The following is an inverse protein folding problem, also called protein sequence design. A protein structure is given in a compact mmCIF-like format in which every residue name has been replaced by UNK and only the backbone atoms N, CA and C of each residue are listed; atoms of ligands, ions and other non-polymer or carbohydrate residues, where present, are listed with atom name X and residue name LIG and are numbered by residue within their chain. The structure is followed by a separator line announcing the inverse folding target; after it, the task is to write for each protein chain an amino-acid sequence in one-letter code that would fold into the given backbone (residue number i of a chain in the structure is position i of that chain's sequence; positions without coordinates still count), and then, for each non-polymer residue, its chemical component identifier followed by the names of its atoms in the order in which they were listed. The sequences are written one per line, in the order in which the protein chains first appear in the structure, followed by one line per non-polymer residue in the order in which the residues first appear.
data_IF_256273992401
#
_entry.id   IF_256273992401
#
_cell.length_a   1.000
_cell.length_b   1.000
_cell.length_c   1.000
_cell.angle_alpha   90.00
_cell.angle_beta   90.00
_cell.angle_gamma   90.00
#
_symmetry.space_group_name_H-M   'P 1'
#
loop_
_entity.id
_entity.type
_entity.pdbx_description
1 polymer ?
#
# COMPACT_ATOMS: atom_id res chain seq x y z
N UNK A 1 -5.72 -17.20 20.14
CA UNK A 1 -6.83 -17.28 18.64
C UNK A 1 -8.10 -17.62 19.64
N UNK A 2 -9.23 -16.69 19.21
CA UNK A 2 -10.71 -17.42 19.55
C UNK A 2 -10.93 -18.94 18.84
N UNK A 3 -12.24 -19.69 19.28
CA UNK A 3 -12.94 -20.71 18.32
C UNK A 3 -13.59 -19.95 17.09
N UNK A 4 -14.12 -18.59 17.26
CA UNK A 4 -14.71 -17.80 15.90
C UNK A 4 -13.24 -17.17 15.17
N UNK A 5 -11.97 -17.38 15.45
CA UNK A 5 -10.67 -17.30 14.51
C UNK A 5 -10.41 -18.22 13.99
N UNK A 6 -10.76 -19.73 14.13
CA UNK A 6 -10.50 -20.76 13.21
C UNK A 6 -11.65 -21.00 13.01
N UNK A 7 -13.12 -20.78 12.62
CA UNK A 7 -14.15 -20.72 11.66
C UNK A 7 -13.65 -19.96 10.79
N UNK A 8 -13.49 -18.71 10.99
CA UNK A 8 -13.23 -17.65 9.71
C UNK A 8 -11.82 -18.05 9.09
N UNK A 9 -10.64 -18.19 9.70
CA UNK A 9 -9.46 -19.01 8.75
C UNK A 9 -9.96 -20.28 7.82
N UNK A 10 -10.68 -21.22 8.70
CA UNK A 10 -11.14 -22.45 7.71
C UNK A 10 -12.05 -22.18 6.60
N UNK A 11 -13.18 -21.41 6.64
CA UNK A 11 -13.83 -20.69 5.71
C UNK A 11 -13.30 -19.68 4.61
N UNK A 12 -12.42 -19.03 4.66
CA UNK A 12 -11.43 -18.08 3.99
C UNK A 12 -10.69 -18.96 3.15
N UNK A 13 -10.12 -20.91 3.76
CA UNK A 13 -9.05 -21.50 2.91
C UNK A 13 -10.04 -22.12 2.33
N UNK A 14 -11.51 -22.60 2.52
CA UNK A 14 -12.22 -23.24 1.69
C UNK A 14 -12.63 -22.48 0.62
N UNK A 15 -13.03 -20.74 0.68
CA UNK A 15 -13.39 -19.85 -0.51
C UNK A 15 -12.10 -19.91 -1.19
N UNK A 16 -11.07 -19.63 -0.92
CA UNK A 16 -9.63 -19.44 -1.46
C UNK A 16 -9.48 -20.58 -2.61
N UNK A 17 -9.58 -21.94 -1.96
CA UNK A 17 -9.93 -23.42 -2.79
C UNK A 17 -10.72 -23.57 -3.58
N UNK A 18 -11.84 -22.77 -3.55
CA UNK A 18 -13.07 -22.78 -4.35
C UNK A 18 -12.93 -22.17 -5.52
N UNK A 19 -11.96 -21.16 -6.06
CA UNK A 19 -11.78 -20.25 -6.70
C UNK A 19 -10.85 -21.03 -8.18
N UNK A 20 -10.42 -22.36 -7.44
CA UNK A 20 -9.28 -23.12 -8.09
C UNK A 20 -9.68 -23.83 -9.32
N UNK A 21 -8.75 -23.66 -10.11
CA UNK A 21 -9.19 -24.86 -11.33
C UNK A 21 -9.39 -26.52 -11.02
N UNK A 22 -10.16 -27.17 -11.18
CA UNK A 22 -10.49 -28.69 -10.82
C UNK A 22 -10.65 -29.28 -11.92
N UNK A 23 -9.99 -30.64 -11.87
CA UNK A 23 -9.54 -31.60 -12.86
C UNK A 23 -11.20 -31.80 -13.15
N UNK A 24 -11.54 -32.71 -14.28
CA UNK A 24 -12.29 -33.80 -14.11
C UNK A 24 -12.35 -35.10 -13.67
N UNK A 25 -11.56 -35.03 -12.65
CA UNK A 25 -11.07 -36.43 -12.37
C UNK A 25 -11.49 -35.51 -10.15
N UNK A 26 -11.89 -34.25 -9.96
CA UNK A 26 -12.30 -33.87 -9.09
C UNK A 26 -11.18 -33.43 -7.93
N UNK A 27 -9.98 -33.35 -8.76
CA UNK A 27 -8.34 -33.11 -8.06
C UNK A 27 -8.28 -31.39 -8.03
N UNK A 28 -7.62 -30.72 -7.25
CA UNK A 28 -7.66 -29.38 -7.37
C UNK A 28 -6.02 -29.22 -8.03
N UNK A 29 -5.97 -27.65 -8.85
CA UNK A 29 -4.57 -27.47 -9.28
C UNK A 29 -4.31 -26.51 -8.08
N UNK A 30 -2.94 -26.69 -7.32
CA UNK A 30 -2.98 -25.69 -6.13
C UNK A 30 -1.36 -24.99 -7.09
N UNK A 31 -1.38 -23.99 -6.93
CA UNK A 31 -0.27 -23.09 -6.80
C UNK A 31 1.48 -23.29 -6.23
N UNK A 32 2.11 -24.12 -7.11
CA UNK A 32 3.28 -24.33 -6.24
C UNK A 32 3.35 -25.65 -5.86
N UNK A 33 2.50 -26.59 -6.53
CA UNK A 33 2.31 -28.22 -6.10
C UNK A 33 2.26 -28.37 -7.87
N UNK A 34 3.13 -29.20 -8.33
CA UNK A 34 3.44 -29.58 -9.73
C UNK A 34 2.26 -30.64 -10.33
N UNK A 35 1.55 -31.29 -9.29
CA UNK A 35 0.13 -32.37 -9.69
C UNK A 35 -1.04 -31.63 -8.89
N UNK A 36 -2.00 -32.03 -9.45
CA UNK A 36 -3.31 -31.76 -9.00
C UNK A 36 -3.34 -32.81 -8.02
N UNK A 37 -4.26 -32.27 -6.65
CA UNK A 37 -4.44 -32.49 -5.15
C UNK A 37 -5.75 -32.97 -4.32
N UNK A 38 -6.19 -33.77 -3.81
CA UNK A 38 -7.65 -33.68 -3.39
C UNK A 38 -7.51 -32.28 -2.37
N UNK A 39 -8.65 -31.93 -2.70
CA UNK A 39 -9.60 -30.61 -2.40
C UNK A 39 -9.04 -30.50 -0.52
N UNK A 40 -8.94 -31.70 0.34
CA UNK A 40 -9.09 -31.63 1.83
C UNK A 40 -7.20 -31.10 1.31
N UNK A 41 -6.36 -31.41 0.33
CA UNK A 41 -4.69 -31.28 0.78
C UNK A 41 -4.66 -29.90 0.44
N UNK A 42 -5.41 -29.19 -0.49
CA UNK A 42 -5.21 -28.13 -1.08
C UNK A 42 -6.40 -27.28 0.08
N UNK A 43 -7.24 -27.36 0.71
CA UNK A 43 -7.52 -26.36 2.03
C UNK A 43 -6.34 -26.62 3.23
N UNK A 44 -5.72 -27.54 3.67
CA UNK A 44 -4.73 -27.90 4.22
C UNK A 44 -3.96 -26.70 4.10
N UNK A 45 -3.07 -26.52 2.94
CA UNK A 45 -2.00 -25.99 2.33
C UNK A 45 -2.51 -24.28 2.73
N UNK A 46 -4.01 -24.12 2.18
CA UNK A 46 -4.46 -22.66 1.72
C UNK A 46 -4.49 -22.12 4.34
N UNK A 47 -4.80 -22.99 5.14
CA UNK A 47 -4.64 -22.44 6.17
C UNK A 47 -3.05 -22.53 6.96
N UNK A 48 -2.72 -23.50 5.96
CA UNK A 48 -1.29 -23.14 6.42
C UNK A 48 -0.52 -21.80 6.30
N UNK A 49 -1.03 -21.31 4.91
CA UNK A 49 -0.77 -20.07 3.99
C UNK A 49 -1.50 -18.78 5.01
N UNK A 50 -2.61 -19.21 5.19
CA UNK A 50 -3.82 -17.58 5.85
C UNK A 50 -3.19 -17.62 7.52
N UNK A 51 -2.55 -18.86 7.81
CA UNK A 51 -1.99 -18.92 9.22
C UNK A 51 -0.60 -17.92 9.27
N UNK A 52 0.09 -18.31 8.39
CA UNK A 52 1.47 -17.94 8.17
C UNK A 52 1.39 -16.31 8.12
N UNK A 53 0.34 -15.30 7.08
CA UNK A 53 -0.56 -14.36 6.81
C UNK A 53 -0.44 -13.67 7.91
N UNK A 54 -1.28 -14.45 8.57
CA UNK A 54 -2.02 -13.48 9.87
C UNK A 54 -0.82 -13.81 11.23
N UNK A 55 0.12 -14.43 11.07
CA UNK A 55 1.22 -14.49 12.77
C UNK A 55 1.76 -13.60 12.34
N UNK A 56 1.99 -13.03 14.22
CA UNK A 56 2.51 -11.52 14.58
C UNK A 56 3.94 -11.14 14.34
N UNK A 57 3.98 -10.24 13.30
CA UNK A 57 5.26 -9.79 12.56
C UNK A 57 5.51 -10.12 11.53
N UNK A 58 4.29 -10.76 10.92
CA UNK A 58 4.18 -11.30 9.40
C UNK A 58 3.96 -9.85 8.40
N UNK A 59 4.40 -10.09 7.16
CA UNK A 59 4.59 -9.06 6.35
C UNK A 59 2.86 -8.60 6.49
N UNK A 60 1.79 -8.87 6.43
CA UNK A 60 0.51 -8.35 6.54
C UNK A 60 0.23 -7.85 7.62
N UNK A 61 0.63 -8.20 8.53
CA UNK A 61 0.37 -8.28 10.08
C UNK A 61 0.63 -6.73 9.76
N UNK A 62 1.90 -6.49 9.54
CA UNK A 62 2.89 -5.15 9.60
C UNK A 62 2.14 -4.37 9.42
N UNK A 63 1.85 -4.55 7.74
CA UNK A 63 0.80 -3.15 6.97
C UNK A 63 -0.03 -3.19 7.83
N UNK A 64 -0.66 -4.20 8.46
CA UNK A 64 -1.76 -4.07 9.02
C UNK A 64 -2.17 -3.16 10.21
N UNK A 65 -0.62 -3.07 10.95
CA UNK A 65 -0.16 -2.49 12.27
C UNK A 65 -0.33 -0.91 11.71
N UNK A 66 0.50 -0.75 10.36
CA UNK A 66 0.68 0.36 9.67
C UNK A 66 -0.07 1.17 9.61
N UNK A 67 -1.32 0.45 8.88
CA UNK A 67 -2.31 0.97 8.10
C UNK A 67 -3.74 1.31 9.41
N UNK A 68 -3.21 1.08 10.66
CA UNK A 68 -4.37 1.79 12.07
C UNK A 68 -3.44 2.19 12.48
N UNK A 69 -2.61 1.93 12.46
CA UNK A 69 -1.85 3.17 13.78
C UNK A 69 -1.02 2.72 14.91
N UNK A 70 -1.52 1.37 14.85
CA UNK A 70 -1.32 0.34 15.99
C UNK A 70 0.15 0.15 16.12
N UNK A 71 1.25 0.20 15.42
CA UNK A 71 2.03 0.04 15.29
C UNK A 71 3.03 1.44 16.30
N UNK A 72 3.69 0.71 16.97
CA UNK A 72 4.46 1.30 18.18
C UNK A 72 5.54 2.59 17.35
N UNK A 73 5.41 4.11 17.94
CA UNK A 73 6.31 5.14 17.32
C UNK A 73 5.94 5.53 15.67
N UNK A 74 4.39 4.87 15.15
CA UNK A 74 4.08 5.59 14.00
C UNK A 74 3.01 6.90 14.02
N UNK A 75 2.93 7.65 13.96
CA UNK A 75 2.34 8.77 13.52
C UNK A 75 1.64 8.44 12.16
N UNK A 76 0.43 7.87 12.02
CA UNK A 76 -0.44 7.42 11.07
C UNK A 76 -1.48 8.99 10.60
N UNK A 77 -1.20 9.64 9.57
CA UNK A 77 -2.10 11.10 8.92
C UNK A 77 -2.55 10.43 7.52
N UNK A 78 -3.98 11.20 7.34
CA UNK A 78 -4.35 11.21 6.05
C UNK A 78 -4.56 12.31 5.34
N UNK A 79 -4.99 12.67 3.98
CA UNK A 79 -4.99 14.23 3.26
C UNK A 79 -5.61 13.59 2.52
N UNK A 80 -6.18 14.65 1.57
CA UNK A 80 -6.53 14.69 0.25
C UNK A 80 -5.34 16.00 -0.11
N UNK A 81 -5.08 15.44 -1.80
CA UNK A 81 -4.39 16.55 -2.89
C UNK A 81 -4.28 15.44 -3.91
N UNK A 82 -4.04 16.26 -5.03
CA UNK A 82 -3.46 16.13 -6.40
C UNK A 82 -2.38 15.64 -7.04
N UNK A 83 -1.95 14.54 -7.61
CA UNK A 83 -0.50 14.16 -8.01
C UNK A 83 -0.33 14.70 -9.13
N UNK A 84 0.48 15.92 -8.77
CA UNK A 84 1.22 16.89 -9.69
C UNK A 84 2.18 16.13 -10.48
N UNK A 85 3.14 15.69 -9.34
CA UNK A 85 4.78 15.16 -10.49
C UNK A 85 4.95 13.97 -9.17
N UNK A 86 5.46 12.94 -10.06
CA UNK A 86 6.53 11.45 -9.31
C UNK A 86 7.79 11.38 -10.19
N UNK A 87 8.70 11.60 -8.96
CA UNK A 87 9.95 11.29 -9.51
C UNK A 87 10.56 10.23 -8.39
N UNK A 88 11.55 9.92 -9.19
CA UNK A 88 12.68 8.72 -8.09
C UNK A 88 13.60 10.01 -7.80
N UNK A 89 14.11 9.83 -5.87
CA UNK A 89 14.73 10.31 -5.17
C UNK A 89 16.14 9.59 -5.61
N UNK A 90 17.19 10.33 -6.17
CA UNK A 90 18.41 9.79 -6.29
C UNK A 90 19.46 8.82 -5.16
N UNK A 91 18.75 10.01 -3.56
CA UNK A 91 19.81 9.69 -2.65
C UNK A 91 19.50 8.79 -2.11
N UNK A 92 17.76 8.26 -2.13
CA UNK A 92 17.03 7.57 -1.09
C UNK A 92 16.19 5.96 -1.94
N UNK A 93 16.62 6.09 -3.30
CA UNK A 93 16.05 5.30 -4.03
C UNK A 93 13.99 5.75 -4.29
N UNK A 94 13.54 6.41 -2.59
CA UNK A 94 12.11 6.60 -2.86
C UNK A 94 11.61 7.39 -4.02
N UNK A 95 10.11 7.11 -3.76
CA UNK A 95 9.23 7.57 -5.08
C UNK A 95 9.10 8.99 -4.43
N UNK A 96 9.42 9.92 -5.02
CA UNK A 96 9.23 11.55 -3.80
C UNK A 96 7.82 12.03 -4.72
N UNK A 97 6.78 12.25 -4.38
CA UNK A 97 5.45 12.60 -4.90
C UNK A 97 5.30 14.17 -4.68
N UNK A 98 5.01 14.99 -5.36
CA UNK A 98 4.33 16.34 -5.24
C UNK A 98 2.96 16.54 -5.15
N UNK A 99 2.44 16.88 -4.10
CA UNK A 99 0.79 16.90 -4.42
C UNK A 99 0.78 18.14 -4.18
N UNK A 100 -0.44 18.82 -4.46
CA UNK A 100 -1.04 20.14 -4.01
C UNK A 100 -2.17 19.66 -2.86
N UNK A 101 -2.18 20.44 -2.05
CA UNK A 101 -3.68 20.27 -1.21
C UNK A 101 -4.43 21.39 -0.86
N UNK A 102 -3.91 22.45 -1.56
CA UNK A 102 -4.34 24.49 -1.70
C UNK A 102 -4.26 24.51 -0.29
N UNK A 103 -4.00 23.91 0.44
CA UNK A 103 -3.62 24.51 2.08
C UNK A 103 -2.76 26.09 1.91
N UNK A 104 -2.78 26.89 2.60
CA UNK A 104 -1.22 28.20 2.68
C UNK A 104 -0.76 27.36 3.58
N UNK A 105 -0.20 26.20 4.15
CA UNK A 105 0.56 25.62 4.76
C UNK A 105 2.06 25.85 4.08
N UNK A 106 2.86 26.68 4.83
CA UNK A 106 4.51 26.39 3.78
C UNK A 106 5.30 24.95 4.70
N UNK A 107 6.21 24.28 3.59
CA UNK A 107 6.50 23.68 3.58
C UNK A 107 7.64 23.25 2.90
N UNK A 108 9.18 23.54 3.77
CA UNK A 108 9.97 23.83 3.31
C UNK A 108 10.48 23.06 2.02
N UNK A 109 11.12 23.39 0.97
CA UNK A 109 11.57 23.10 -0.41
C UNK A 109 10.35 22.65 -1.25
N UNK A 110 9.27 23.55 -1.28
CA UNK A 110 8.18 23.77 -1.95
C UNK A 110 7.15 25.19 -2.05
N UNK A 111 6.54 25.10 -3.17
CA UNK A 111 5.57 26.42 -3.05
C UNK A 111 4.07 26.43 -1.90
N UNK A 112 4.11 27.43 -1.48
CA UNK A 112 2.53 27.36 -0.60
C UNK A 112 1.54 26.55 -1.20
N UNK A 113 0.60 25.70 -0.63
CA UNK A 113 -0.19 24.49 -1.33
C UNK A 113 0.01 23.81 -1.34
N UNK A 114 1.47 23.59 -1.60
CA UNK A 114 2.02 21.69 -1.84
C UNK A 114 2.65 21.29 -0.94
N UNK A 115 2.55 19.95 -0.60
CA UNK A 115 3.18 19.19 -0.16
C UNK A 115 4.09 17.81 -0.87
N UNK A 116 5.24 17.52 0.17
CA UNK A 116 5.83 16.08 -0.05
C UNK A 116 5.22 14.97 0.53
N UNK A 117 5.08 14.06 -0.42
CA UNK A 117 5.19 12.85 0.21
C UNK A 117 6.50 11.73 -0.36
N UNK A 118 7.27 10.80 0.43
CA UNK A 118 7.35 9.96 -0.14
C UNK A 118 7.17 8.38 -0.03
N UNK A 119 7.09 7.81 -0.98
CA UNK A 119 7.12 6.02 -0.99
C UNK A 119 7.70 5.12 0.00
N UNK A 120 7.92 4.37 0.02
CA UNK A 120 8.62 3.17 0.60
C UNK A 120 9.99 3.38 -0.44
N UNK A 121 11.36 2.79 -0.41
CA UNK A 121 12.65 2.43 -1.21
C UNK A 121 12.43 1.65 -2.32
N UNK A 122 12.18 2.36 -3.91
CA UNK A 122 11.65 1.73 -4.52
C UNK A 122 12.60 0.23 -5.38
N UNK A 123 13.23 0.05 -4.33
CA UNK A 123 14.24 -1.04 -5.06
C UNK A 123 13.30 -2.71 -3.87
N UNK A 124 12.13 -2.13 -3.07
CA UNK A 124 11.22 -3.06 -2.63
C UNK A 124 10.50 -2.95 -3.75
N UNK A 125 9.20 -4.01 -3.61
CA UNK A 125 8.13 -4.35 -4.28
C UNK A 125 7.11 -3.29 -3.72
N UNK A 126 7.00 -3.58 -2.42
CA UNK A 126 6.17 -2.36 -1.88
C UNK A 126 6.33 -1.04 -2.27
N UNK A 127 7.28 -0.63 -2.09
CA UNK A 127 7.50 0.47 -2.59
C UNK A 127 7.89 1.17 -4.23
N UNK A 128 8.05 0.34 -5.19
CA UNK A 128 8.14 0.21 -6.63
C UNK A 128 6.36 0.33 -6.50
N UNK A 129 5.74 -0.80 -6.51
CA UNK A 129 4.23 -0.54 -6.47
C UNK A 129 3.19 0.87 -6.43
N UNK A 130 3.45 1.37 -5.03
CA UNK A 130 2.84 2.12 -4.26
C UNK A 130 3.68 3.53 -5.87
N UNK A 131 4.32 3.78 -5.91
CA UNK A 131 5.35 4.64 -6.79
C UNK A 131 4.66 4.52 -8.39
N UNK A 132 4.65 3.10 -8.91
CA UNK A 132 3.95 3.39 -10.47
C UNK A 132 2.68 3.48 -10.28
N UNK A 133 1.59 2.63 -8.73
CA UNK A 133 -0.18 3.36 -8.64
C UNK A 133 0.27 4.79 -8.85
N UNK A 134 0.98 5.59 -7.98
CA UNK A 134 0.93 7.62 -7.73
C UNK A 134 1.24 7.88 -9.41
N UNK A 135 1.95 7.29 -9.82
CA UNK A 135 2.60 7.54 -11.47
C UNK A 135 1.25 7.34 -12.75
N UNK A 136 0.52 6.48 -12.10
CA UNK A 136 -0.48 6.10 -13.25
C UNK A 136 -1.54 7.41 -12.66
N UNK A 137 -1.56 7.94 -11.51
CA UNK A 137 -2.91 8.97 -11.07
C UNK A 137 -1.57 10.28 -11.22
N UNK A 138 -1.11 10.51 -12.08
CA UNK A 138 -1.26 11.85 -12.25
C UNK A 138 -1.97 13.06 -12.69
N UNK A 139 -2.41 13.92 -11.92
CA UNK A 139 -3.75 14.96 -12.15
C UNK A 139 -5.09 14.17 -11.56
N UNK A 140 -4.58 13.28 -10.73
CA UNK A 140 -5.89 13.02 -10.16
C UNK A 140 -5.56 13.46 -8.28
N UNK A 141 -6.96 13.65 -7.66
CA UNK A 141 -7.04 13.71 -6.67
C UNK A 141 -6.72 12.74 -5.73
N UNK A 142 -6.40 12.64 -4.55
CA UNK A 142 -5.99 11.07 -4.07
C UNK A 142 -6.36 11.37 -2.53
N UNK A 143 -6.78 10.41 -1.62
CA UNK A 143 -6.90 10.43 -0.54
C UNK A 143 -5.40 9.68 -0.01
N UNK A 144 -4.41 10.15 0.48
CA UNK A 144 -3.42 9.72 0.98
C UNK A 144 -3.16 9.12 2.29
N UNK A 145 -2.80 8.10 2.86
CA UNK A 145 -2.11 7.44 4.23
C UNK A 145 -0.55 8.14 4.29
N UNK A 146 -0.10 8.45 5.08
CA UNK A 146 1.22 8.74 5.32
C UNK A 146 1.27 8.43 7.06
N UNK A 147 2.42 8.20 6.78
CA UNK A 147 3.32 7.87 8.25
C UNK A 147 4.36 8.93 8.17
N UNK A 148 4.93 9.70 9.60
CA UNK A 148 6.05 10.35 10.01
C UNK A 148 7.25 9.75 10.41
N UNK A 149 7.73 9.36 9.74
CA UNK A 149 8.75 8.74 10.23
C UNK A 149 10.25 9.81 10.21
N UNK A 150 10.98 9.65 11.48
CA UNK A 150 11.94 11.08 11.74
C UNK A 150 13.18 10.14 11.28
N UNK A 151 13.97 11.17 10.91
CA UNK A 151 14.97 11.25 9.76
C UNK A 151 16.43 10.53 10.91
N UNK A 152 17.05 9.31 10.63
CA UNK A 152 18.27 8.72 11.52
C UNK A 152 19.21 10.00 11.91
N UNK A 153 19.15 10.94 11.31
CA UNK A 153 20.39 12.00 11.39
C UNK A 153 19.50 12.95 12.50
N UNK A 154 18.32 12.93 12.64
CA UNK A 154 17.65 14.28 13.39
C UNK A 154 16.05 13.56 13.56
N UNK A 155 16.07 13.43 15.03
CA UNK A 155 14.75 12.57 15.37
C UNK A 155 13.30 13.83 15.12
N UNK A 156 13.68 15.12 15.44
CA UNK A 156 13.38 16.56 14.68
C UNK A 156 12.66 16.76 13.53
N UNK A 157 13.30 15.89 12.77
CA UNK A 157 12.99 16.15 11.55
C UNK A 157 11.77 14.89 10.99
N UNK A 158 11.07 14.76 10.67
CA UNK A 158 9.69 13.75 9.89
C UNK A 158 9.80 13.79 8.25
N UNK A 159 10.33 13.02 7.62
CA UNK A 159 9.33 12.34 6.41
C UNK A 159 8.27 11.87 7.13
N UNK A 160 7.22 12.49 5.36
CA UNK A 160 5.95 11.53 5.12
C UNK A 160 6.53 10.55 4.21
N UNK A 161 6.37 9.24 4.98
CA UNK A 161 6.04 8.02 3.92
C UNK A 161 4.51 7.89 3.59
N UNK A 162 4.36 7.25 2.49
CA UNK A 162 3.37 7.31 1.55
C UNK A 162 3.18 5.63 2.01
N UNK A 163 1.90 5.37 2.61
CA UNK A 163 1.62 3.57 2.67
C UNK A 163 0.84 3.25 1.93
N UNK A 164 -0.26 4.70 1.62
CA UNK A 164 -1.68 3.88 0.37
C UNK A 164 -2.17 5.19 0.29
N UNK A 165 -2.83 4.92 -1.31
CA UNK A 165 -3.23 6.02 -1.89
C UNK A 165 -4.39 5.73 -1.88
N UNK A 166 -5.58 6.70 -2.23
CA UNK A 166 -6.56 5.98 -2.92
C UNK A 166 -7.21 7.11 -4.30
N UNK A 167 -7.68 6.85 -5.22
CA UNK A 167 -7.90 7.76 -6.12
C UNK A 167 -9.35 7.73 -6.01
N UNK A 168 -9.91 9.45 -6.01
CA UNK A 168 -10.67 10.22 -5.72
C UNK A 168 -11.40 10.76 -7.34
N UNK A 169 -10.70 10.41 -8.66
CA UNK A 169 -11.00 10.90 -9.56
C UNK A 169 -10.07 11.54 -10.25
N UNK A 170 -9.93 12.57 -11.54
CA UNK A 170 -9.52 13.73 -12.11
C UNK A 170 -9.64 14.74 -11.32
N UNK A 171 -8.36 15.46 -10.96
CA UNK A 171 -8.66 17.39 -10.62
C UNK A 171 -8.87 17.74 -12.03
N UNK A 172 -10.04 18.43 -12.51
CA UNK A 172 -10.13 19.16 -13.42
C UNK A 172 -9.93 20.25 -13.52
N UNK A 173 -9.03 20.87 -12.85
CA UNK A 173 -7.97 22.36 -12.58
C UNK A 173 -6.94 21.87 -13.05
N UNK A 174 -6.35 19.96 -13.44
CA UNK A 174 -4.96 19.81 -13.64
C UNK A 174 -5.00 20.03 -15.22
N UNK A 175 -3.57 21.17 -15.48
CA UNK A 175 -3.37 20.84 -16.54
C UNK A 175 -1.98 19.98 -16.86
N UNK A 176 -2.39 19.31 -17.77
CA UNK A 176 -1.47 18.17 -18.33
C UNK A 176 0.27 18.50 -19.06
N UNK A 177 -0.14 19.58 -19.73
CA UNK A 177 0.69 20.07 -20.91
C UNK A 177 1.59 20.64 -20.13
N UNK A 178 1.17 21.93 -18.79
CA UNK A 178 2.08 22.61 -17.97
C UNK A 178 2.68 21.15 -17.36
N UNK A 179 1.89 20.27 -16.79
CA UNK A 179 2.19 19.19 -15.50
C UNK A 179 1.85 20.48 -14.07
N UNK A 180 1.23 20.93 -14.26
CA UNK A 180 0.48 22.06 -12.85
C UNK A 180 -0.87 22.19 -12.62
N UNK A 181 -1.49 22.72 -11.82
CA UNK A 181 -2.95 22.97 -11.74
C UNK A 181 -3.19 24.55 -12.14
N UNK A 182 -3.79 24.77 -12.75
CA UNK A 182 -4.57 26.26 -13.27
C UNK A 182 -5.12 26.81 -12.39
N UNK A 183 -4.48 27.95 -12.23
CA UNK A 183 -4.86 28.97 -11.18
C UNK A 183 -6.22 29.00 -11.33
#
# INVERSE_FOLDING_TARGET
MSTADHAQIIMAAHDRVAKLETTEDGLVRVPGIEKAVPRQVAVSKAIRELVAELSEGSASWKLIDRMTGNAEGLDLKNFVGTIVKVTREKSSTRGKLLLYTGTKKKVDGVDPGYEIVRTERTDGPDGLMVASEAKALLGHRVLVWVILEPWASDSDRKTRVLVHLMDLGADDRYDADAGTLAA
#
